data_IF_292944382595
#
_entry.id   IF_292944382595
#
_cell.length_a   1.000
_cell.length_b   1.000
_cell.length_c   1.000
_cell.angle_alpha   90.00
_cell.angle_beta   90.00
_cell.angle_gamma   90.00
#
_symmetry.space_group_name_H-M   'P 1'
#
loop_
_entity.id
_entity.type
_entity.pdbx_description
1 polymer ?
#
# COMPACT_ATOMS: atom_id res chain seq x y z
N UNK A 1 -0.24 14.05 -6.68
CA UNK A 1 -0.06 13.58 -6.90
C UNK A 1 0.23 12.29 -7.89
N UNK A 2 -1.35 13.26 -8.89
CA UNK A 2 -1.21 12.44 -10.10
C UNK A 2 -0.13 12.07 -10.46
N UNK A 3 0.30 10.91 -11.60
CA UNK A 3 1.26 10.62 -11.96
C UNK A 3 2.44 10.12 -11.24
N UNK A 4 2.29 10.34 -10.09
CA UNK A 4 2.97 9.66 -8.57
C UNK A 4 2.78 8.70 -8.20
N UNK A 5 3.49 6.87 -8.30
CA UNK A 5 3.34 6.20 -7.61
C UNK A 5 3.55 6.25 -6.34
N UNK A 6 2.22 6.21 -4.89
CA UNK A 6 2.79 6.44 -3.79
C UNK A 6 3.94 5.09 -3.15
N UNK A 7 4.30 5.56 -2.05
CA UNK A 7 5.38 4.85 -1.63
C UNK A 7 5.04 3.58 -1.50
N UNK A 8 3.83 3.39 -1.01
CA UNK A 8 3.42 1.90 -0.83
C UNK A 8 3.05 1.29 -1.90
N UNK A 9 2.38 1.85 -2.97
CA UNK A 9 2.36 1.10 -4.06
C UNK A 9 3.92 0.19 -3.97
N UNK A 10 4.63 0.86 -4.18
CA UNK A 10 6.02 0.42 -4.54
C UNK A 10 6.20 -0.84 -3.85
N UNK A 11 6.07 -0.48 -2.67
CA UNK A 11 6.40 -1.84 -1.47
C UNK A 11 5.56 -2.81 -1.99
N UNK A 12 4.53 -2.80 -2.72
CA UNK A 12 3.56 -4.52 -3.08
C UNK A 12 3.78 -4.32 -4.11
N UNK A 13 4.46 -3.73 -5.48
CA UNK A 13 5.22 -4.36 -6.34
C UNK A 13 6.58 -4.86 -6.82
N UNK A 14 7.63 -3.58 -5.52
CA UNK A 14 8.59 -4.78 -5.42
C UNK A 14 8.75 -5.97 -4.74
N UNK A 15 8.12 -6.27 -4.24
CA UNK A 15 7.97 -7.52 -3.74
C UNK A 15 7.58 -8.81 -4.91
N UNK A 16 6.84 -8.35 -5.84
CA UNK A 16 6.73 -9.27 -6.55
C UNK A 16 8.28 -9.07 -7.48
N UNK A 17 8.78 -8.20 -7.64
CA UNK A 17 9.98 -8.38 -7.81
C UNK A 17 10.16 -7.69 -9.40
N UNK A 18 9.51 -7.38 -9.98
CA UNK A 18 9.59 -6.77 -11.07
C UNK A 18 9.84 -5.81 -10.86
N UNK A 19 10.90 -5.18 -10.11
CA UNK A 19 11.12 -4.14 -10.55
C UNK A 19 12.33 -4.14 -11.32
N UNK A 20 12.28 -4.95 -11.80
CA UNK A 20 13.09 -5.09 -13.35
C UNK A 20 13.11 -3.53 -13.67
N UNK A 21 12.41 -2.52 -13.12
CA UNK A 21 12.29 -1.57 -14.06
C UNK A 21 11.56 -0.98 -15.23
N UNK A 22 11.31 -2.14 -15.22
CA UNK A 22 10.32 -1.84 -16.25
C UNK A 22 9.52 -0.90 -16.97
N UNK A 23 9.88 0.13 -17.25
CA UNK A 23 9.18 1.39 -17.39
C UNK A 23 7.93 0.95 -17.67
N UNK A 24 7.52 0.25 -18.53
CA UNK A 24 5.80 -0.13 -18.66
C UNK A 24 5.19 -0.15 -16.86
N UNK A 25 5.49 -0.56 -15.74
CA UNK A 25 5.51 -0.53 -14.44
C UNK A 25 5.24 1.09 -13.81
N UNK A 26 5.72 2.04 -14.88
CA UNK A 26 5.36 2.80 -14.17
C UNK A 26 3.87 3.94 -14.63
N UNK A 27 3.22 3.15 -15.29
CA UNK A 27 1.67 2.94 -15.96
C UNK A 27 1.16 2.02 -15.66
N UNK A 28 0.75 2.08 -14.14
CA UNK A 28 0.10 1.33 -12.98
C UNK A 28 -1.61 2.15 -14.16
N UNK A 29 -2.30 0.78 -14.20
CA UNK A 29 -3.78 1.16 -14.67
C UNK A 29 -4.44 1.32 -13.74
N UNK A 30 -5.70 1.75 -14.19
CA UNK A 30 -6.23 1.89 -13.31
C UNK A 30 -7.27 0.74 -12.64
N UNK A 31 -7.11 0.21 -13.46
CA UNK A 31 -7.31 -1.39 -12.78
C UNK A 31 -6.63 -1.96 -11.32
N UNK A 32 -5.62 -1.64 -11.40
CA UNK A 32 -4.47 -2.04 -10.57
C UNK A 32 -4.73 -1.03 -9.46
N UNK A 33 -5.12 0.00 -9.09
CA UNK A 33 -5.65 1.47 -9.00
C UNK A 33 -7.17 0.51 -7.95
N UNK A 34 -7.99 0.17 -8.67
CA UNK A 34 -8.96 0.00 -7.63
C UNK A 34 -9.01 -1.19 -7.09
N UNK A 35 -8.26 -2.23 -7.31
CA UNK A 35 -7.79 -3.29 -6.85
C UNK A 35 -7.21 -2.89 -5.56
N UNK A 36 -6.52 -1.90 -5.49
CA UNK A 36 -5.44 -1.58 -4.61
C UNK A 36 -6.73 -1.19 -3.21
N UNK A 37 -7.45 -0.23 -3.83
CA UNK A 37 -8.20 0.29 -3.08
C UNK A 37 -9.55 -0.78 -2.07
N UNK A 38 -9.61 -1.52 -3.13
CA UNK A 38 -10.45 -2.37 -2.47
C UNK A 38 -10.08 -3.68 -1.07
N UNK A 39 -8.43 -3.68 -1.80
CA UNK A 39 -7.70 -4.46 -0.63
C UNK A 39 -7.43 -3.72 0.46
N UNK A 40 -7.23 -2.51 0.74
CA UNK A 40 -7.30 -1.39 1.66
C UNK A 40 -8.98 -1.44 2.62
N UNK A 41 -9.83 -1.77 1.56
CA UNK A 41 -10.97 -1.40 2.42
C UNK A 41 -11.15 -2.89 2.95
N UNK A 42 -10.61 -3.65 2.96
CA UNK A 42 -10.66 -5.57 3.62
C UNK A 42 -9.35 -5.26 4.84
N UNK A 43 -8.79 -4.28 5.00
CA UNK A 43 -7.91 -4.27 5.77
C UNK A 43 -8.63 -4.20 6.96
N UNK A 44 -8.05 -4.53 8.26
CA UNK A 44 -8.16 -4.25 9.59
C UNK A 44 -8.58 -2.69 9.98
N UNK A 45 -9.28 -2.33 10.92
CA UNK A 45 -9.47 -0.82 11.05
C UNK A 45 -7.96 0.06 11.15
N UNK A 46 -7.25 -0.62 11.91
CA UNK A 46 -5.92 0.13 12.24
C UNK A 46 -4.59 -0.09 11.55
N UNK A 47 -5.03 -0.99 10.54
CA UNK A 47 -4.11 -1.18 9.58
C UNK A 47 -4.54 -0.65 8.02
N UNK A 48 -5.71 -0.25 7.85
CA UNK A 48 -6.57 0.60 6.95
C UNK A 48 -6.11 1.90 7.38
N UNK A 49 -6.42 2.14 8.56
CA UNK A 49 -6.17 3.85 9.05
C UNK A 49 -5.09 4.10 8.83
N UNK A 50 -3.48 3.66 9.21
CA UNK A 50 -2.08 3.78 8.53
C UNK A 50 -2.20 4.03 7.03
N UNK A 51 -2.49 3.04 6.38
CA UNK A 51 -2.40 2.90 4.82
C UNK A 51 -3.42 4.27 4.46
N UNK A 52 -4.16 4.83 4.86
CA UNK A 52 -4.72 5.70 4.20
C UNK A 52 -4.42 7.23 4.86
N UNK A 53 -3.75 7.39 6.04
CA UNK A 53 -3.11 8.35 6.00
C UNK A 53 -2.00 8.61 5.25
N UNK A 54 -0.58 7.46 5.27
CA UNK A 54 0.18 7.83 4.51
C UNK A 54 0.03 7.43 3.15
N UNK A 55 -0.98 6.74 2.31
CA UNK A 55 -1.30 6.89 1.24
C UNK A 55 -1.94 7.83 0.61
N UNK A 56 -3.09 8.09 1.53
CA UNK A 56 -3.66 9.50 0.79
C UNK A 56 -3.61 10.96 1.80
N UNK A 57 -3.29 10.82 2.36
CA UNK A 57 -2.93 12.48 3.35
C UNK A 57 -1.28 12.35 3.62
N UNK A 58 -0.62 11.37 2.84
CA UNK A 58 0.66 12.23 2.47
C UNK A 58 1.72 12.31 4.25
N UNK A 59 1.00 11.47 4.92
CA UNK A 59 1.44 12.05 6.56
C UNK A 59 2.63 11.39 6.43
N UNK A 60 3.80 11.63 7.25
CA UNK A 60 4.88 11.44 7.71
C UNK A 60 4.33 10.12 9.01
N UNK A 61 5.39 9.11 9.05
CA UNK A 61 4.98 8.08 9.73
C UNK A 61 4.96 8.34 11.46
N UNK A 62 5.58 9.68 11.85
CA UNK A 62 5.48 10.40 13.36
C UNK A 62 4.42 11.17 13.17
N UNK A 63 4.27 11.99 11.82
CA UNK A 63 2.51 12.33 12.20
C UNK A 63 1.59 11.48 12.27
N UNK A 64 1.78 10.22 11.57
CA UNK A 64 0.48 9.24 11.71
C UNK A 64 0.83 8.28 13.40
N UNK A 65 1.69 8.63 13.69
CA UNK A 65 1.71 7.58 15.43
C UNK A 65 1.72 8.88 16.53
N UNK A 66 2.10 10.16 16.02
CA UNK A 66 1.22 11.35 16.82
C UNK A 66 -0.29 11.36 16.75
N UNK A 67 -0.67 11.10 16.13
CA UNK A 67 -2.63 11.17 15.69
C UNK A 67 -3.21 9.76 15.99
N UNK A 68 -2.78 8.55 16.53
CA UNK A 68 -3.15 7.65 16.33
C UNK A 68 -2.85 7.01 18.30
N UNK A 69 -1.85 7.92 18.52
CA UNK A 69 -1.94 7.76 19.72
C UNK A 69 -0.77 6.71 20.12
N UNK A 70 0.19 6.10 19.07
CA UNK A 70 1.21 5.28 19.72
C UNK A 70 2.69 5.72 19.08
N UNK A 71 3.40 4.60 19.43
CA UNK A 71 4.67 4.97 19.02
C UNK A 71 5.16 4.50 17.28
N UNK A 72 6.19 5.84 17.01
CA UNK A 72 6.43 5.20 15.32
C UNK A 72 6.56 4.21 15.61
N UNK A 73 7.54 3.15 16.22
CA UNK A 73 7.33 1.80 16.10
C UNK A 73 6.26 0.86 15.26
N UNK A 74 5.36 1.39 16.25
CA UNK A 74 3.73 0.60 16.08
C UNK A 74 3.55 1.37 14.48
N UNK A 75 3.98 2.51 14.37
CA UNK A 75 2.66 2.58 13.12
C UNK A 75 3.18 2.40 12.19
N UNK A 76 5.07 1.95 12.54
CA UNK A 76 5.33 1.32 11.17
C UNK A 76 5.13 -0.14 11.30
N UNK A 77 4.98 -0.38 11.74
CA UNK A 77 4.56 -2.41 12.12
C UNK A 77 2.82 -2.46 11.28
N UNK A 78 2.29 -1.48 11.88
CA UNK A 78 0.97 -0.85 11.33
C UNK A 78 1.32 -1.06 9.95
N UNK A 79 1.98 -0.80 9.51
CA UNK A 79 2.15 -0.85 7.58
C UNK A 79 2.34 -1.73 7.56
N UNK A 80 3.79 -2.30 7.82
CA UNK A 80 3.95 -3.88 7.78
C UNK A 80 2.77 -4.83 7.27
N UNK A 81 2.15 -4.85 8.46
CA UNK A 81 1.33 -6.04 8.58
C UNK A 81 0.15 -5.17 7.73
N UNK A 82 -0.38 -4.13 6.95
CA UNK A 82 -1.31 -4.15 6.00
C UNK A 82 -0.59 -4.18 4.93
N UNK A 83 0.88 -3.71 4.63
CA UNK A 83 1.19 -4.61 3.46
C UNK A 83 1.41 -6.38 3.20
N UNK A 84 1.47 -6.83 3.98
CA UNK A 84 1.22 -8.15 4.21
C UNK A 84 0.05 -8.74 4.02
N UNK A 85 -0.85 -8.10 4.70
CA UNK A 85 -2.08 -8.22 4.48
C UNK A 85 -2.54 -8.29 3.08
N UNK A 86 -2.30 -7.39 2.56
CA UNK A 86 -3.05 -6.64 1.23
C UNK A 86 -2.53 -7.82 0.28
N UNK A 87 -1.21 -8.65 0.52
CA UNK A 87 -0.66 -9.45 -0.72
C UNK A 87 -1.26 -10.85 -0.36
N UNK A 88 -1.62 -10.84 1.15
CA UNK A 88 -2.76 -12.33 1.08
C UNK A 88 -3.60 -12.01 0.28
N UNK A 89 -4.36 -11.01 0.98
CA UNK A 89 -6.12 -11.04 0.01
C UNK A 89 -6.20 -10.74 -1.52
N UNK A 90 -4.69 -10.43 -1.72
CA UNK A 90 -4.53 -10.22 -3.86
C UNK A 90 -4.36 -11.55 -3.44
N UNK A 91 -3.80 -12.18 -3.42
CA UNK A 91 -3.54 -13.77 -3.33
C UNK A 91 -4.74 -14.76 -3.33
N UNK A 92 -5.34 -14.78 -2.57
CA UNK A 92 -6.91 -15.23 -2.38
C UNK A 92 -8.00 -14.89 -3.27
N UNK A 93 -7.62 -13.64 -3.96
CA UNK A 93 -8.88 -12.98 -4.98
C UNK A 93 -8.09 -12.78 -6.43
N UNK A 94 -6.75 -13.83 -6.32
CA UNK A 94 -6.35 -13.74 -7.59
C UNK A 94 -5.77 -12.74 -8.05
N UNK A 95 -6.16 -11.19 -7.51
CA UNK A 95 -5.76 -10.21 -8.29
C UNK A 95 -4.00 -9.83 -8.74
N UNK A 96 -4.19 -9.41 -9.58
CA UNK A 96 -3.12 -9.52 -10.06
C UNK A 96 -2.46 -7.59 -9.80
N UNK A 97 -1.48 -7.60 -9.08
CA UNK A 97 -0.70 -6.30 -8.55
C UNK A 97 0.75 -6.22 -9.59
N UNK A 98 0.79 -6.92 -10.34
CA UNK A 98 1.53 -6.97 -11.44
C UNK A 98 1.41 -6.95 -12.30
N UNK A 99 1.80 -5.55 -13.47
CA UNK A 99 1.51 -5.33 -14.72
C UNK A 99 1.77 -6.25 -15.15
N UNK A 100 1.17 -7.70 -16.36
CA UNK A 100 1.78 -8.02 -17.05
C UNK A 100 2.42 -7.17 -18.68
#
# INVERSE_FOLDING_TARGET
LEGQQPAFMQLLLNDAKLSEGNIENQLVNDQVLKDVRMLIDELPDCQREVVFMRYYQDMSFKEIADITGVSINTALGRMRYAVLNMRRIAAEKNVSLVME
#
